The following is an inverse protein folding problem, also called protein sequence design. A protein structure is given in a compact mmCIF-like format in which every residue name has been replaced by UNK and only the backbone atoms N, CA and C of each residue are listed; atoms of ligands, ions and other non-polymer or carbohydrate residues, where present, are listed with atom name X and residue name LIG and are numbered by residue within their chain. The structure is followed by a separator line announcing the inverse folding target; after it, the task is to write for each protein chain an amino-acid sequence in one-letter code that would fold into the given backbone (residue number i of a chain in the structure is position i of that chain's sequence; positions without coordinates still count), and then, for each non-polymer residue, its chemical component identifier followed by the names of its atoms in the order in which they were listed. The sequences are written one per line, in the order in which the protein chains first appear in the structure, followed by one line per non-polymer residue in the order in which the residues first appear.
data_IF_365134875116
#
_entry.id   IF_365134875116
#
_cell.length_a   1.000
_cell.length_b   1.000
_cell.length_c   1.000
_cell.angle_alpha   90.00
_cell.angle_beta   90.00
_cell.angle_gamma   90.00
#
_symmetry.space_group_name_H-M   'P 1'
#
loop_
_entity.id
_entity.type
_entity.pdbx_description
1 polymer ?
#
# COMPACT_ATOMS: atom_id res chain seq x y z
N UNK A 1 -3.18 -34.48 20.79
CA UNK A 1 -2.24 -34.18 19.91
C UNK A 1 -0.78 -34.49 20.86
N UNK A 2 0.16 -35.41 20.57
CA UNK A 2 1.47 -35.58 21.51
C UNK A 2 1.96 -34.44 20.68
N UNK A 3 3.16 -34.03 21.65
CA UNK A 3 4.27 -33.16 21.61
C UNK A 3 4.95 -32.85 20.55
N UNK A 4 5.34 -33.93 20.70
CA UNK A 4 6.05 -35.06 18.93
C UNK A 4 5.50 -34.78 17.89
N UNK A 5 3.89 -34.47 17.79
CA UNK A 5 3.35 -34.24 16.61
C UNK A 5 3.14 -32.90 16.26
N UNK A 6 2.99 -32.27 17.08
CA UNK A 6 3.37 -30.35 17.02
C UNK A 6 4.79 -30.46 16.69
N UNK A 7 5.42 -30.74 16.56
CA UNK A 7 6.79 -30.18 16.87
C UNK A 7 6.97 -30.95 15.24
N UNK A 8 6.74 -32.22 14.86
CA UNK A 8 7.25 -32.50 13.14
C UNK A 8 6.19 -31.90 12.54
N UNK A 9 4.84 -31.04 12.80
CA UNK A 9 3.96 -30.74 12.23
C UNK A 9 4.92 -29.06 11.78
N UNK A 10 5.22 -28.68 13.05
CA UNK A 10 6.09 -27.07 12.77
C UNK A 10 7.45 -27.36 12.25
N UNK A 11 8.04 -28.22 11.90
CA UNK A 11 9.10 -28.83 10.98
C UNK A 11 9.19 -28.83 10.03
N UNK A 12 7.72 -29.36 9.18
CA UNK A 12 7.32 -29.05 7.94
C UNK A 12 6.95 -27.97 7.22
N UNK A 13 6.25 -27.01 8.07
CA UNK A 13 5.96 -26.15 8.08
C UNK A 13 7.33 -24.89 7.52
N UNK A 14 8.37 -24.92 8.43
CA UNK A 14 9.37 -24.39 8.23
C UNK A 14 9.82 -24.34 6.74
N UNK A 15 10.02 -26.01 7.13
CA UNK A 15 10.66 -26.44 5.60
C UNK A 15 10.22 -25.92 4.29
N UNK A 16 8.84 -26.12 4.38
CA UNK A 16 7.75 -25.81 3.38
C UNK A 16 7.98 -24.36 3.24
N UNK A 17 7.96 -22.91 4.46
CA UNK A 17 8.48 -21.65 4.56
C UNK A 17 10.00 -21.63 3.93
N UNK A 18 11.12 -22.19 3.94
CA UNK A 18 12.31 -22.66 3.31
C UNK A 18 11.93 -22.49 2.03
N UNK A 19 11.61 -23.26 1.54
CA UNK A 19 11.71 -23.89 -0.33
C UNK A 19 10.72 -22.48 -0.61
N UNK A 20 10.08 -22.04 -0.36
CA UNK A 20 9.10 -21.23 -1.11
C UNK A 20 9.76 -19.93 -0.97
N UNK A 21 10.54 -19.43 -0.09
CA UNK A 21 11.07 -18.31 0.13
C UNK A 21 12.70 -18.54 -0.59
N UNK A 22 12.89 -19.68 -1.13
CA UNK A 22 14.18 -19.80 -1.79
C UNK A 22 13.50 -19.69 -3.42
N UNK A 23 12.35 -20.16 -3.44
CA UNK A 23 11.60 -20.45 -4.84
C UNK A 23 11.41 -18.71 -5.41
N UNK A 24 11.00 -18.18 -4.36
CA UNK A 24 10.63 -16.71 -4.41
C UNK A 24 12.07 -16.01 -4.69
N UNK A 25 13.05 -15.88 -4.01
CA UNK A 25 14.23 -15.54 -4.35
C UNK A 25 14.57 -15.30 -5.49
N UNK A 26 14.58 -17.11 -6.16
CA UNK A 26 15.30 -17.32 -7.59
C UNK A 26 14.44 -16.74 -8.70
N UNK A 27 13.09 -16.69 -8.44
CA UNK A 27 11.81 -15.74 -9.33
C UNK A 27 12.41 -14.82 -9.33
N UNK A 28 12.47 -13.58 -8.58
CA UNK A 28 12.89 -12.68 -8.50
C UNK A 28 14.00 -12.11 -9.25
N UNK A 29 15.17 -12.92 -8.87
CA UNK A 29 16.37 -12.49 -9.08
C UNK A 29 16.11 -12.79 -11.00
N UNK A 30 15.62 -13.75 -11.23
CA UNK A 30 15.57 -14.19 -12.71
C UNK A 30 14.81 -13.74 -13.81
N UNK A 31 13.85 -13.28 -12.81
CA UNK A 31 12.27 -12.93 -14.02
C UNK A 31 11.68 -11.66 -13.50
N UNK A 32 11.89 -11.15 -12.36
CA UNK A 32 11.29 -9.64 -11.91
C UNK A 32 12.69 -8.70 -11.90
N UNK A 33 13.67 -9.10 -11.52
CA UNK A 33 14.79 -7.97 -11.23
C UNK A 33 15.26 -7.50 -12.81
N UNK A 34 15.32 -6.27 -12.95
CA UNK A 34 15.93 -5.80 -14.40
C UNK A 34 15.01 -5.92 -14.95
N UNK A 35 13.64 -6.08 -15.08
CA UNK A 35 12.88 -6.06 -16.08
C UNK A 35 11.90 -4.66 -16.16
N UNK A 36 11.55 -4.23 -17.35
CA UNK A 36 10.44 -3.00 -17.54
C UNK A 36 9.38 -2.79 -16.45
N UNK A 37 9.30 -3.59 -16.23
CA UNK A 37 8.42 -3.35 -14.71
C UNK A 37 9.12 -2.82 -13.49
N UNK A 38 10.09 -3.40 -13.19
CA UNK A 38 10.62 -3.62 -11.90
C UNK A 38 11.41 -2.30 -11.99
N UNK A 39 12.09 -1.75 -13.34
CA UNK A 39 12.50 -0.08 -13.21
C UNK A 39 11.23 1.12 -13.08
N UNK A 40 9.95 0.54 -13.84
CA UNK A 40 8.64 1.59 -13.20
C UNK A 40 8.20 1.36 -12.04
N UNK A 41 8.60 0.30 -11.19
CA UNK A 41 8.27 0.67 -9.80
C UNK A 41 9.48 0.98 -9.32
N UNK A 42 10.52 0.52 -9.28
CA UNK A 42 11.05 2.03 -8.98
C UNK A 42 11.24 3.46 -8.77
N UNK A 43 11.04 3.79 -10.47
CA UNK A 43 10.13 4.99 -10.51
C UNK A 43 9.14 5.88 -9.81
N UNK A 44 7.96 4.48 -9.60
CA UNK A 44 6.66 4.57 -8.65
C UNK A 44 7.02 5.16 -7.24
N UNK A 45 8.25 4.30 -7.14
CA UNK A 45 8.80 4.33 -5.48
C UNK A 45 9.28 5.93 -5.09
N UNK A 46 10.17 6.48 -6.34
CA UNK A 46 10.93 7.05 -5.91
C UNK A 46 10.43 8.53 -6.74
N UNK A 47 9.78 9.15 -7.54
CA UNK A 47 9.52 10.41 -8.48
C UNK A 47 8.94 11.10 -7.44
N UNK A 48 7.28 10.25 -7.20
CA UNK A 48 6.22 10.97 -6.58
C UNK A 48 6.55 12.04 -4.91
N UNK A 49 7.85 11.52 -4.15
CA UNK A 49 8.14 11.97 -2.95
C UNK A 49 8.98 13.61 -3.84
N UNK A 50 9.32 13.22 -4.98
CA UNK A 50 9.75 14.97 -5.87
C UNK A 50 9.10 15.84 -5.79
N UNK A 51 7.28 15.26 -6.25
CA UNK A 51 6.51 15.76 -6.65
C UNK A 51 5.82 16.52 -4.84
N UNK A 52 5.86 15.60 -3.92
CA UNK A 52 5.52 15.91 -2.72
C UNK A 52 6.54 16.65 -1.86
N UNK A 53 7.50 16.41 -2.28
CA UNK A 53 8.58 17.85 -1.82
C UNK A 53 8.54 19.11 -2.21
N UNK A 54 7.87 19.30 -3.65
CA UNK A 54 7.58 20.35 -4.13
C UNK A 54 6.19 21.25 -4.35
N UNK A 55 5.39 20.15 -3.46
CA UNK A 55 4.34 20.92 -3.07
C UNK A 55 3.65 20.92 -1.95
N UNK A 56 4.29 20.14 -1.07
CA UNK A 56 3.87 20.00 0.64
C UNK A 56 4.37 21.31 1.35
N UNK A 57 2.91 21.62 2.36
CA UNK A 57 2.98 23.18 3.01
C UNK A 57 4.30 22.53 4.21
N UNK A 58 4.90 23.50 4.03
CA UNK A 58 6.07 23.26 5.04
C UNK A 58 6.01 23.74 6.40
N UNK A 59 4.51 24.22 6.54
CA UNK A 59 4.53 25.13 8.10
C UNK A 59 4.07 23.99 8.60
N UNK A 60 3.33 23.03 7.94
CA UNK A 60 2.50 22.02 8.60
C UNK A 60 2.84 20.60 8.71
N UNK A 61 4.11 20.54 7.95
CA UNK A 61 4.72 19.11 7.46
C UNK A 61 4.98 18.15 8.52
N UNK A 62 5.20 18.27 9.94
CA UNK A 62 5.07 17.20 10.62
C UNK A 62 3.12 16.67 10.97
N UNK A 63 1.99 17.69 10.62
CA UNK A 63 0.50 16.94 10.43
C UNK A 63 0.31 16.21 9.20
N UNK A 64 1.01 16.78 8.28
CA UNK A 64 0.70 15.92 6.72
C UNK A 64 1.56 15.07 6.54
N UNK A 65 2.83 14.65 7.36
CA UNK A 65 3.80 13.03 7.72
C UNK A 65 2.93 12.49 8.20
N UNK A 66 2.41 12.60 9.35
CA UNK A 66 1.80 12.49 10.71
C UNK A 66 -0.04 11.11 9.61
N UNK A 67 -0.40 12.07 8.85
CA UNK A 67 -1.65 11.53 8.17
C UNK A 67 -1.19 10.36 7.02
N UNK A 68 -0.06 11.06 6.33
CA UNK A 68 0.75 9.82 5.13
C UNK A 68 0.81 8.96 6.05
N UNK A 69 1.52 8.63 7.20
CA UNK A 69 2.03 7.79 8.30
C UNK A 69 0.63 6.59 8.44
N UNK A 70 -0.15 7.23 8.74
CA UNK A 70 -1.54 6.16 8.79
C UNK A 70 -2.00 5.72 7.65
N UNK A 71 -2.53 6.51 6.70
CA UNK A 71 -2.44 5.78 5.34
C UNK A 71 -1.56 4.19 5.05
N UNK A 72 -0.11 5.04 5.40
CA UNK A 72 0.39 3.52 4.67
C UNK A 72 0.93 2.55 5.83
N UNK A 73 0.23 2.86 7.24
CA UNK A 73 0.02 1.98 7.81
C UNK A 73 -1.26 1.02 7.54
N UNK A 74 -1.82 1.50 6.81
CA UNK A 74 -3.30 0.86 6.80
C UNK A 74 -2.92 0.40 5.18
N UNK A 75 -2.61 0.90 4.34
CA UNK A 75 -2.40 0.40 3.09
C UNK A 75 -1.77 -0.64 3.25
N UNK A 76 -0.10 -0.65 3.78
CA UNK A 76 0.25 -2.11 4.15
C UNK A 76 -0.42 -3.41 4.65
N UNK A 77 -1.24 -2.88 5.93
CA UNK A 77 -1.84 -4.12 6.79
C UNK A 77 -2.78 -4.46 6.04
N UNK A 78 -3.48 -3.89 5.59
CA UNK A 78 -4.20 -4.87 4.38
C UNK A 78 -3.68 -5.19 2.80
N UNK A 79 -2.83 -4.88 2.54
CA UNK A 79 -1.49 -5.43 1.65
C UNK A 79 -1.35 -6.60 2.49
N UNK A 80 -0.62 -6.45 3.55
CA UNK A 80 -0.15 -8.48 4.26
C UNK A 80 -1.25 -9.22 3.96
N UNK A 81 -2.36 -8.77 5.21
CA UNK A 81 -4.19 -9.37 5.25
C UNK A 81 -4.25 -10.33 3.72
N UNK A 82 -4.04 -9.55 2.51
CA UNK A 82 -4.76 -9.73 1.65
C UNK A 82 -3.78 -10.41 0.34
N UNK A 83 -2.93 -10.40 0.71
CA UNK A 83 -1.12 -11.32 0.02
C UNK A 83 -0.97 -12.75 1.23
N UNK A 84 -1.90 -12.66 2.57
CA UNK A 84 -1.62 -14.04 3.39
C UNK A 84 -3.35 -14.75 3.02
N UNK A 85 -3.93 -14.28 2.07
CA UNK A 85 -5.45 -14.29 1.85
C UNK A 85 -5.43 -14.98 0.09
N UNK A 86 -4.35 -14.42 -0.09
CA UNK A 86 -3.90 -14.74 -1.44
C UNK A 86 -5.48 -14.41 -2.57
N UNK A 87 -5.40 -13.23 -2.04
CA UNK A 87 -6.63 -12.07 -2.90
C UNK A 87 -5.99 -11.71 -4.16
N UNK A 88 -4.42 -11.16 -3.66
CA UNK A 88 -4.04 -10.70 -5.23
C UNK A 88 -2.32 -11.09 -5.26
N UNK A 89 -1.84 -11.15 -6.30
CA UNK A 89 -0.45 -11.12 -6.34
C UNK A 89 0.41 -10.31 -6.92
N UNK A 90 1.61 -10.06 -6.54
CA UNK A 90 2.77 -8.99 -7.57
C UNK A 90 3.17 -9.26 -8.09
N UNK A 91 3.69 -9.56 -9.69
CA UNK A 91 4.28 -10.32 -10.66
C UNK A 91 5.67 -9.63 -11.02
N UNK A 92 5.95 -8.63 -9.82
CA UNK A 92 7.00 -7.61 -10.11
C UNK A 92 7.72 -6.79 -8.40
N UNK A 93 8.35 -7.59 -7.70
CA UNK A 93 8.41 -6.62 -6.78
C UNK A 93 10.10 -6.02 -6.93
N UNK A 94 9.44 -4.85 -5.91
CA UNK A 94 11.16 -4.17 -5.96
C UNK A 94 12.46 -4.67 -4.97
N UNK A 95 11.99 -5.68 -4.03
CA UNK A 95 12.37 -6.37 -3.07
C UNK A 95 11.85 -7.81 -2.61
N UNK A 96 12.95 -8.76 -2.86
CA UNK A 96 12.94 -10.36 -2.69
C UNK A 96 12.19 -10.63 -2.05
N UNK A 97 11.95 -9.47 -0.35
CA UNK A 97 11.59 -10.11 0.90
C UNK A 97 10.39 -9.80 1.22
N UNK A 98 9.86 -8.50 0.57
CA UNK A 98 8.76 -7.81 1.13
C UNK A 98 8.00 -8.11 -0.23
N UNK A 99 6.70 -8.95 0.11
CA UNK A 99 5.37 -9.32 -0.57
C UNK A 99 4.40 -8.49 -1.08
N UNK A 100 4.45 -7.13 0.25
CA UNK A 100 4.22 -5.79 -0.10
C UNK A 100 3.92 -4.96 -1.16
N UNK A 101 2.87 -4.06 -1.93
CA UNK A 101 3.68 -3.26 -3.20
C UNK A 101 4.02 -2.37 -2.74
N UNK A 102 5.31 -2.05 -2.43
CA UNK A 102 5.92 -1.05 -1.63
C UNK A 102 5.73 0.38 -2.81
N UNK A 103 5.29 0.40 -3.55
CA UNK A 103 5.35 1.64 -4.24
C UNK A 103 4.31 2.58 -4.32
N UNK A 104 3.05 1.02 -4.41
CA UNK A 104 1.71 2.06 -3.89
C UNK A 104 1.43 2.09 -2.55
N UNK A 105 1.99 1.34 -1.58
CA UNK A 105 2.11 1.14 0.08
C UNK A 105 2.57 2.59 0.45
N UNK A 106 3.24 2.90 0.06
CA UNK A 106 4.33 3.85 0.99
C UNK A 106 4.91 5.17 0.04
N UNK A 107 4.28 5.31 -1.61
CA UNK A 107 4.43 6.30 -1.89
C UNK A 107 3.10 6.98 -3.04
N UNK A 108 2.72 6.31 -3.37
CA UNK A 108 1.38 6.74 -4.70
C UNK A 108 0.36 7.21 -3.73
N UNK A 109 0.26 6.39 -2.33
CA UNK A 109 -1.20 6.29 -1.73
C UNK A 109 -1.17 7.35 -0.67
N UNK A 110 0.22 7.41 0.30
CA UNK A 110 0.17 7.88 0.76
C UNK A 110 0.58 9.93 0.22
N UNK A 111 0.99 9.71 -0.86
CA UNK A 111 1.50 11.20 -1.37
C UNK A 111 0.24 11.57 -1.94
N UNK A 112 -0.43 11.22 -2.25
CA UNK A 112 -1.70 11.20 -3.13
C UNK A 112 -2.85 11.95 -2.08
N UNK A 113 -3.06 11.10 -1.03
CA UNK A 113 -3.78 11.82 0.31
C UNK A 113 -3.56 12.41 1.00
N UNK A 114 -1.66 12.49 1.57
CA UNK A 114 -1.20 13.91 1.87
C UNK A 114 -1.70 15.30 1.34
N UNK A 115 -1.60 15.18 -0.54
CA UNK A 115 -1.80 16.50 -0.99
C UNK A 115 -3.43 16.69 -0.85
N UNK A 116 -4.34 15.54 -0.66
CA UNK A 116 -6.13 15.84 -0.47
C UNK A 116 -6.18 16.25 0.56
N UNK A 117 -5.68 15.74 1.80
CA UNK A 117 -5.42 16.53 2.70
C UNK A 117 -5.46 17.82 3.45
N UNK A 118 -4.33 18.34 2.34
CA UNK A 118 -3.58 19.44 3.04
C UNK A 118 -4.38 20.56 2.07
N UNK A 119 -5.13 20.77 0.57
CA UNK A 119 -5.62 21.02 -0.19
C UNK A 119 -6.98 21.33 0.29
N UNK A 120 -7.53 19.95 0.61
CA UNK A 120 -8.98 20.15 1.19
C UNK A 120 -9.11 20.05 3.07
N UNK A 121 -9.12 21.35 3.56
CA UNK A 121 -9.06 21.42 5.30
C UNK A 121 -10.70 20.62 5.44
N UNK A 122 -11.47 21.36 4.60
CA UNK A 122 -12.81 22.02 4.99
C UNK A 122 -13.70 20.26 4.92
N UNK A 123 -14.18 19.07 5.61
CA UNK A 123 -15.02 17.93 5.43
C UNK A 123 -15.69 17.81 4.30
N UNK A 124 -16.64 18.63 3.68
CA UNK A 124 -17.36 18.94 3.07
C UNK A 124 -16.57 18.10 1.85
N UNK A 125 -15.33 19.37 1.21
CA UNK A 125 -15.06 19.42 -0.08
C UNK A 125 -13.67 18.31 -0.02
N UNK A 126 -13.33 18.02 1.08
CA UNK A 126 -12.32 16.60 1.40
C UNK A 126 -13.22 15.40 1.04
N UNK A 127 -14.29 15.20 1.24
CA UNK A 127 -14.85 13.85 1.25
C UNK A 127 -15.31 13.74 -0.52
N UNK A 128 -15.86 14.95 -0.97
CA UNK A 128 -15.88 15.06 -2.31
C UNK A 128 -14.90 14.86 -3.21
N UNK A 129 -13.65 15.40 -2.63
CA UNK A 129 -12.42 14.86 -3.07
C UNK A 129 -11.71 13.50 -2.98
N UNK A 130 -12.05 13.39 -1.83
CA UNK A 130 -11.69 11.64 -1.63
C UNK A 130 -12.75 10.47 -2.24
N UNK A 131 -13.90 10.87 -2.63
CA UNK A 131 -14.52 10.31 -3.61
C UNK A 131 -14.33 9.77 -4.95
N UNK A 132 -13.81 10.99 -5.04
CA UNK A 132 -12.97 11.61 -6.57
C UNK A 132 -11.38 10.52 -6.53
N UNK A 133 -10.69 11.04 -6.10
CA UNK A 133 -9.75 9.98 -5.61
C UNK A 133 -9.71 8.06 -5.05
N UNK A 134 -10.44 8.37 -4.09
CA UNK A 134 -10.54 6.70 -4.20
C UNK A 134 -11.43 5.84 -5.55
N UNK A 135 -12.21 6.36 -6.23
CA UNK A 135 -12.98 6.07 -7.40
C UNK A 135 -11.77 6.25 -8.48
N UNK A 136 -11.11 6.93 -8.71
CA UNK A 136 -9.72 6.90 -9.49
C UNK A 136 -8.60 5.54 -8.80
N UNK A 137 -8.45 5.45 -8.05
CA UNK A 137 -7.66 4.74 -7.40
C UNK A 137 -7.89 3.01 -7.86
N UNK A 138 -9.26 2.98 -7.36
CA UNK A 138 -9.87 1.45 -7.58
C UNK A 138 -10.28 1.24 -8.73
N UNK A 139 -10.78 2.09 -10.25
CA UNK A 139 -11.46 1.79 -10.86
C UNK A 139 -10.70 2.52 -12.32
N UNK A 140 -9.30 3.37 -12.00
CA UNK A 140 -8.75 3.64 -12.94
C UNK A 140 -6.96 3.20 -12.73
N UNK A 141 -6.59 2.99 -11.69
CA UNK A 141 -5.25 2.75 -11.24
C UNK A 141 -4.62 1.20 -10.99
N UNK A 142 -5.64 0.89 -10.68
CA UNK A 142 -5.54 -0.73 -10.18
C UNK A 142 -5.56 -1.85 -11.86
N UNK A 143 -6.90 -1.48 -12.36
CA UNK A 143 -7.04 -1.98 -13.71
C UNK A 143 -5.88 -1.57 -14.65
N UNK A 144 -5.23 -0.67 -14.83
CA UNK A 144 -3.88 0.05 -15.41
C UNK A 144 -2.86 -0.97 -14.76
N UNK A 145 -2.68 -0.94 -13.55
CA UNK A 145 -1.63 -2.21 -13.15
C UNK A 145 -1.46 -3.36 -13.27
N UNK A 146 -3.15 -3.95 -13.41
CA UNK A 146 -3.27 -5.33 -14.23
C UNK A 146 -2.97 -5.53 -15.33
N UNK A 147 -3.25 -4.13 -16.31
CA UNK A 147 -2.85 -4.27 -17.32
C UNK A 147 -1.67 -4.61 -17.95
N UNK A 148 -1.27 -4.33 -17.14
CA UNK A 148 0.47 -3.82 -17.39
C UNK A 148 1.45 -4.80 -16.51
N UNK A 149 0.59 -5.71 -15.74
CA UNK A 149 0.72 -7.06 -15.36
C UNK A 149 2.06 -6.81 -13.90
N UNK A 150 1.71 -5.56 -13.39
CA UNK A 150 2.02 -5.46 -12.23
C UNK A 150 1.31 -5.77 -11.00
N UNK A 151 0.10 -6.17 -11.48
CA UNK A 151 -1.08 -6.60 -10.27
C UNK A 151 -2.03 -7.59 -11.00
N UNK A 152 -1.83 -8.47 -9.98
CA UNK A 152 -2.80 -9.97 -10.51
C UNK A 152 -3.73 -9.99 -9.53
N UNK A 153 -4.95 -9.83 -9.95
CA UNK A 153 -6.52 -10.17 -9.26
C UNK A 153 -6.82 -11.95 -9.21
N UNK A 154 -6.55 -12.13 -7.97
CA UNK A 154 -7.08 -13.53 -7.96
C UNK A 154 -9.06 -14.11 -7.41
N UNK A 155 -9.00 -13.26 -6.29
CA UNK A 155 -10.45 -13.27 -6.01
C UNK A 155 -11.14 -11.81 -5.54
N UNK A 156 -10.04 -11.07 -5.68
CA UNK A 156 -10.47 -9.55 -5.50
C UNK A 156 -10.98 -9.07 -6.50
N UNK A 157 -12.08 -8.26 -6.39
CA UNK A 157 -12.88 -7.08 -7.21
C UNK A 157 -12.04 -5.83 -6.56
N UNK A 158 -12.32 -4.41 -7.95
CA UNK A 158 -11.86 -3.52 -8.15
C UNK A 158 -12.60 -2.56 -6.75
N UNK A 159 -14.08 -2.94 -6.78
CA UNK A 159 -15.23 -2.43 -6.21
C UNK A 159 -14.80 -2.44 -4.52
N UNK A 160 -14.18 -3.72 -4.03
CA UNK A 160 -14.03 -3.66 -3.13
C UNK A 160 -12.76 -2.74 -2.50
N UNK A 161 -11.80 -2.21 -3.68
CA UNK A 161 -10.92 -1.09 -3.22
C UNK A 161 -11.12 -0.05 -3.27
N UNK A 162 -12.59 0.72 -3.41
CA UNK A 162 -13.14 1.89 -3.40
C UNK A 162 -13.18 2.24 -2.02
N UNK A 163 -14.29 1.61 -1.18
CA UNK A 163 -14.34 1.23 0.07
C UNK A 163 -13.46 1.57 1.00
N UNK A 164 -12.33 0.68 1.13
CA UNK A 164 -11.33 0.87 1.93
C UNK A 164 -10.42 2.27 1.59
N UNK A 165 -10.27 2.52 0.46
CA UNK A 165 -8.97 3.88 -0.32
C UNK A 165 -10.18 5.26 0.51
N UNK A 166 -11.58 5.20 0.96
CA UNK A 166 -11.98 6.18 1.30
C UNK A 166 -12.04 6.18 2.62
N UNK A 167 -12.47 4.53 3.33
CA UNK A 167 -12.76 4.73 4.75
C UNK A 167 -11.15 5.05 5.24
N UNK A 168 -10.52 4.90 5.08
CA UNK A 168 -8.81 4.98 4.99
C UNK A 168 -9.02 6.55 5.08
N UNK A 169 -9.33 7.44 4.14
CA UNK A 169 -8.98 8.76 4.30
C UNK A 169 -9.48 9.52 5.09
N UNK A 170 -11.06 8.67 5.24
CA UNK A 170 -11.58 9.74 6.36
C UNK A 170 -11.16 9.19 7.53
N UNK A 171 -10.44 8.49 8.36
CA UNK A 171 -10.18 7.51 9.32
C UNK A 171 -9.05 8.49 9.73
N UNK A 172 -7.82 8.69 8.72
CA UNK A 172 -6.89 9.27 9.01
C UNK A 172 -7.07 10.39 9.19
N UNK A 173 -7.76 11.63 8.72
CA UNK A 173 -8.37 12.47 8.61
C UNK A 173 -8.82 12.67 10.12
N UNK A 174 -10.11 11.94 10.35
CA UNK A 174 -10.77 12.21 11.63
C UNK A 174 -9.53 12.03 12.71
N UNK A 175 -8.76 10.83 12.79
CA UNK A 175 -7.54 10.88 13.94
C UNK A 175 -6.89 11.73 13.95
N UNK A 176 -6.01 12.13 12.74
CA UNK A 176 -5.05 12.87 12.74
C UNK A 176 -5.68 15.24 13.44
N UNK A 177 -6.74 14.60 13.02
CA UNK A 177 -7.63 15.95 13.21
C UNK A 177 -8.03 16.20 14.76
N UNK A 178 -7.91 14.83 15.58
CA UNK A 178 -8.53 14.66 16.89
C UNK A 178 -7.00 14.59 17.90
N UNK A 179 -5.91 14.28 17.05
CA UNK A 179 -4.82 14.63 17.87
C UNK A 179 -4.18 15.97 17.87
N UNK A 180 -4.25 16.83 16.97
CA UNK A 180 -4.06 18.20 16.50
C UNK A 180 -4.77 18.62 17.61
N UNK A 181 -6.33 18.71 18.15
CA UNK A 181 -7.16 19.38 18.71
C UNK A 181 -6.48 18.91 20.18
N UNK A 182 -5.94 17.95 20.61
CA UNK A 182 -5.63 17.63 21.68
C UNK A 182 -4.04 18.21 22.20
N UNK A 183 -3.28 18.37 21.40
CA UNK A 183 -1.72 18.86 21.06
C UNK A 183 -1.91 20.73 21.51
N UNK A 184 -3.25 21.12 20.86
CA UNK A 184 -3.49 22.27 20.97
C UNK A 184 -4.25 22.81 22.24
N UNK A 185 -4.31 22.21 23.12
CA UNK A 185 -4.98 22.46 24.78
C UNK A 185 -4.02 22.44 25.68
#
# INVERSE_FOLDING_TARGET
MDMRDIEQFQQKLIEVRKTSSDLSFAHWLREELWTWGWWLSVALTILPWFVWWKFVDKKRTFEILTYGLFITMMATFLDVVGSELVLWNYPTRILPIVPAMLPFDFTIAPIIFMLLYQYFPKWKSYLIAGVVISATLAFVAEPLLVKMNLYVLITWQYIYSFPIYLGAAIFAKWLVGNIKKATMR
#
